data_IF_211999013895
#
_entry.id   IF_211999013895
#
_cell.length_a   1.000
_cell.length_b   1.000
_cell.length_c   1.000
_cell.angle_alpha   90.00
_cell.angle_beta   90.00
_cell.angle_gamma   90.00
#
_symmetry.space_group_name_H-M   'P 1'
#
loop_
_entity.id
_entity.type
_entity.pdbx_description
1 polymer ?
#
# COMPACT_ATOMS: atom_id res chain seq x y z
N UNK A 1 24.72 14.61 11.07
CA UNK A 1 23.31 14.11 10.69
C UNK A 1 23.05 13.43 11.31
N UNK A 2 21.17 13.18 12.58
CA UNK A 2 21.03 12.43 12.67
C UNK A 2 20.18 11.80 11.41
N UNK A 3 20.00 10.32 11.07
CA UNK A 3 19.48 9.74 10.10
C UNK A 3 18.10 9.82 10.44
N UNK A 4 17.33 10.39 9.48
CA UNK A 4 15.79 10.78 9.34
C UNK A 4 15.63 9.42 8.70
N UNK A 5 14.83 8.82 10.12
CA UNK A 5 13.78 7.09 9.97
C UNK A 5 12.47 7.97 9.85
N UNK A 6 11.36 7.10 9.21
CA UNK A 6 10.01 6.76 8.86
C UNK A 6 9.64 6.07 9.58
N UNK A 7 8.81 5.59 10.21
CA UNK A 7 7.46 4.78 10.23
C UNK A 7 6.16 4.93 10.40
N UNK A 8 5.06 3.88 10.08
CA UNK A 8 3.50 3.92 10.51
C UNK A 8 3.55 4.60 11.84
N UNK A 9 2.52 5.33 11.73
CA UNK A 9 1.77 6.35 13.13
C UNK A 9 1.25 4.95 13.86
N UNK A 10 0.46 4.45 12.79
CA UNK A 10 -0.41 3.16 13.28
C UNK A 10 0.44 2.09 12.97
N UNK A 11 0.52 0.76 13.35
CA UNK A 11 1.13 -0.78 12.76
C UNK A 11 0.02 -1.21 12.75
N UNK A 12 -1.02 -1.39 13.49
CA UNK A 12 -2.39 -1.40 13.25
C UNK A 12 -2.95 -1.55 11.27
N UNK A 13 -2.78 0.10 10.69
CA UNK A 13 -2.78 0.11 9.45
C UNK A 13 -2.75 -1.81 8.32
N UNK A 14 -1.15 -1.59 8.94
CA UNK A 14 -0.60 -2.87 7.97
C UNK A 14 -1.33 -4.17 8.67
N UNK A 15 -1.52 -4.45 9.40
CA UNK A 15 -2.09 -5.91 10.33
C UNK A 15 -3.40 -5.73 9.37
N UNK A 16 -4.69 -4.97 9.40
CA UNK A 16 -5.46 -4.74 9.18
C UNK A 16 -5.51 -5.40 7.28
N UNK A 17 -4.68 -4.41 6.16
CA UNK A 17 -4.51 -5.20 5.29
C UNK A 17 -4.26 -6.40 4.73
N UNK A 18 -3.31 -7.28 5.68
CA UNK A 18 -3.21 -8.16 5.74
C UNK A 18 -3.97 -9.45 5.74
N UNK A 19 -5.12 -9.00 6.74
CA UNK A 19 -6.38 -9.61 7.09
C UNK A 19 -7.56 -9.89 6.14
N UNK A 20 -7.64 -8.75 5.44
CA UNK A 20 -8.03 -8.11 4.40
C UNK A 20 -8.07 -8.77 2.93
N UNK A 21 -6.53 -9.05 2.75
CA UNK A 21 -5.69 -9.66 1.41
C UNK A 21 -6.08 -11.31 1.70
N UNK A 22 -5.50 -11.95 2.80
CA UNK A 22 -6.07 -13.22 3.35
C UNK A 22 -7.65 -13.86 3.41
N UNK A 23 -8.24 -12.84 3.55
CA UNK A 23 -9.52 -13.35 3.37
C UNK A 23 -10.01 -13.28 1.88
N UNK A 24 -9.68 -12.26 1.00
CA UNK A 24 -9.64 -12.19 -0.25
C UNK A 24 -9.51 -13.53 -0.82
N UNK A 25 -7.74 -13.88 -0.71
CA UNK A 25 -7.33 -15.49 -1.22
C UNK A 25 -8.18 -16.30 -0.87
N UNK A 26 -8.77 -16.38 0.42
CA UNK A 26 -9.26 -17.78 0.76
C UNK A 26 -10.59 -17.68 -0.29
N UNK A 27 -11.40 -16.33 -0.48
CA UNK A 27 -12.57 -16.42 -0.79
C UNK A 27 -12.28 -17.02 -2.56
N UNK A 28 -10.72 -16.06 -3.10
CA UNK A 28 -10.78 -16.73 -4.51
C UNK A 28 -10.57 -18.28 -4.74
N UNK A 29 -9.94 -18.71 -3.73
CA UNK A 29 -9.47 -20.40 -3.51
C UNK A 29 -10.55 -20.96 -3.58
N UNK A 30 -11.43 -20.67 -3.04
CA UNK A 30 -12.86 -21.33 -2.65
C UNK A 30 -14.11 -21.30 -3.53
N UNK A 31 -13.82 -20.03 -4.39
CA UNK A 31 -14.87 -20.43 -5.34
C UNK A 31 -14.20 -21.12 -7.05
N UNK A 32 -14.98 -22.13 -7.07
CA UNK A 32 -15.00 -23.39 -7.88
C UNK A 32 -14.32 -22.86 -9.48
N UNK A 33 -14.21 -21.51 -9.75
CA UNK A 33 -14.23 -21.10 -12.01
C UNK A 33 -12.93 -20.39 -11.28
N UNK A 34 -12.15 -21.38 -12.22
CA UNK A 34 -10.99 -21.17 -12.94
C UNK A 34 -10.94 -20.01 -13.87
N UNK A 35 -11.18 -18.46 -13.91
CA UNK A 35 -11.35 -17.25 -14.30
C UNK A 35 -9.32 -16.94 -14.82
N UNK A 36 -8.81 -16.71 -15.85
CA UNK A 36 -7.83 -16.09 -15.93
C UNK A 36 -7.30 -14.93 -15.05
N UNK A 37 -8.15 -14.04 -15.28
CA UNK A 37 -8.39 -12.83 -14.00
C UNK A 37 -7.90 -13.18 -12.20
N UNK A 38 -8.39 -14.69 -11.85
CA UNK A 38 -8.88 -14.95 -10.92
C UNK A 38 -7.22 -15.37 -10.67
N UNK A 39 -6.81 -15.89 -11.27
CA UNK A 39 -4.58 -16.44 -11.17
C UNK A 39 -4.72 -15.43 -10.87
N UNK A 40 -4.75 -14.48 -12.17
CA UNK A 40 -3.66 -13.20 -11.62
C UNK A 40 -3.98 -12.63 -10.42
N UNK A 41 -5.06 -12.11 -9.63
CA UNK A 41 -5.04 -11.89 -8.51
C UNK A 41 -4.63 -12.79 -7.69
N UNK A 42 -4.63 -14.20 -7.36
CA UNK A 42 -4.22 -14.82 -6.29
C UNK A 42 -2.53 -14.56 -6.71
N UNK A 43 -1.91 -14.54 -7.85
CA UNK A 43 -0.50 -14.28 -7.66
C UNK A 43 -0.14 -13.28 -7.15
N UNK A 44 -0.49 -11.73 -7.89
CA UNK A 44 -0.83 -10.69 -7.20
C UNK A 44 -0.77 -10.70 -5.19
N UNK A 45 -1.78 -11.37 -4.68
CA UNK A 45 -1.72 -11.67 -3.73
C UNK A 45 -1.10 -12.60 -2.79
N UNK A 46 -0.51 -13.52 -3.42
CA UNK A 46 1.03 -14.23 -2.89
C UNK A 46 2.13 -13.28 -2.83
N UNK A 47 2.24 -12.26 -3.66
CA UNK A 47 3.53 -11.54 -3.89
C UNK A 47 3.65 -10.63 -2.22
N UNK A 48 2.30 -10.00 -2.40
CA UNK A 48 1.69 -9.23 -1.43
C UNK A 48 2.36 -9.99 -0.15
N UNK A 49 1.36 -11.07 -0.05
CA UNK A 49 1.96 -11.78 1.29
C UNK A 49 2.76 -11.91 1.68
N UNK A 50 3.92 -12.32 0.36
CA UNK A 50 5.24 -12.59 1.07
C UNK A 50 6.28 -11.42 1.37
N UNK A 51 6.03 -11.06 2.56
CA UNK A 51 6.23 -10.34 3.42
C UNK A 51 6.94 -8.79 3.16
N UNK A 52 5.93 -8.49 1.95
CA UNK A 52 5.74 -7.09 1.38
C UNK A 52 5.18 -6.24 1.82
N UNK A 53 4.77 -6.62 3.12
CA UNK A 53 3.74 -5.79 4.29
C UNK A 53 4.22 -5.44 5.64
N UNK A 54 4.99 -4.53 6.05
CA UNK A 54 5.54 -3.71 7.38
C UNK A 54 4.90 -4.43 8.43
N UNK A 55 6.22 -5.66 9.16
CA UNK A 55 5.69 -5.88 10.16
C UNK A 55 6.83 -5.62 10.93
N UNK A 56 6.17 -4.31 12.28
CA UNK A 56 7.45 -3.90 13.01
C UNK A 56 7.29 -4.83 14.30
N UNK A 57 6.33 -5.76 14.69
CA UNK A 57 6.14 -6.20 15.43
C UNK A 57 7.23 -7.38 15.94
N UNK A 58 7.52 -8.00 14.49
CA UNK A 58 8.71 -8.98 14.24
C UNK A 58 9.78 -8.82 15.09
N UNK A 59 10.13 -10.03 16.11
CA UNK A 59 11.32 -9.75 16.63
C UNK A 59 12.46 -9.63 15.90
N UNK A 60 12.21 -10.86 15.04
CA UNK A 60 13.15 -11.22 14.40
C UNK A 60 12.79 -11.58 12.90
N UNK A 61 12.23 -10.02 12.29
CA UNK A 61 12.16 -9.65 10.94
C UNK A 61 13.49 -10.82 9.92
N UNK A 62 12.52 -11.65 8.94
CA UNK A 62 12.94 -11.75 8.18
C UNK A 62 14.15 -11.04 6.77
N UNK A 63 15.15 -11.99 6.18
CA UNK A 63 15.55 -10.67 4.83
C UNK A 63 15.03 -10.28 4.18
N UNK A 64 13.52 -10.82 3.67
CA UNK A 64 12.70 -10.09 2.78
C UNK A 64 12.09 -9.33 3.61
N UNK A 65 11.52 -9.08 4.76
CA UNK A 65 11.17 -7.96 5.48
C UNK A 65 12.20 -6.88 6.16
N UNK A 66 13.15 -6.95 6.37
CA UNK A 66 14.10 -5.89 6.30
C UNK A 66 14.46 -5.10 5.42
N UNK A 67 14.48 -6.16 4.32
CA UNK A 67 14.57 -5.62 2.52
C UNK A 67 13.43 -4.40 2.05
N UNK A 68 11.95 -5.02 2.43
CA UNK A 68 11.04 -4.31 2.55
C UNK A 68 10.79 -2.59 3.11
N UNK A 69 11.36 -2.52 4.49
CA UNK A 69 11.33 -1.88 5.34
C UNK A 69 12.62 -1.17 4.70
N UNK A 70 13.45 -0.97 4.02
CA UNK A 70 14.71 -0.17 3.56
C UNK A 70 13.98 0.17 2.13
N UNK A 71 13.41 -0.58 1.35
CA UNK A 71 12.99 0.23 0.22
C UNK A 71 12.06 0.97 0.38
N UNK A 72 10.93 0.96 1.49
CA UNK A 72 10.06 1.43 1.60
C UNK A 72 10.26 3.11 2.48
N UNK A 73 11.41 2.59 3.29
CA UNK A 73 12.39 4.21 3.49
C UNK A 73 12.69 4.96 2.54
N UNK A 74 13.54 4.32 1.43
CA UNK A 74 14.42 4.84 0.31
C UNK A 74 13.43 5.70 -0.20
N UNK A 75 11.97 5.31 -0.53
CA UNK A 75 11.16 5.72 -1.53
C UNK A 75 10.73 7.53 -0.19
N UNK A 76 10.82 7.46 0.91
CA UNK A 76 10.69 8.53 1.58
C UNK A 76 11.72 9.66 1.15
N UNK A 77 12.94 9.04 1.37
CA UNK A 77 14.24 10.03 1.63
C UNK A 77 14.98 10.17 0.16
N UNK A 78 14.76 9.24 -1.04
CA UNK A 78 15.91 9.55 -2.36
C UNK A 78 14.42 9.79 -3.67
N UNK A 79 13.36 9.89 -3.18
CA UNK A 79 12.42 9.68 -4.38
C UNK A 79 12.07 11.44 -4.23
N UNK A 80 12.24 12.00 -5.56
CA UNK A 80 11.45 13.84 -5.13
C UNK A 80 10.25 13.50 -5.50
N UNK A 81 10.13 12.76 -6.83
CA UNK A 81 7.91 12.78 -7.10
C UNK A 81 7.70 10.98 -6.69
N UNK A 82 6.39 10.91 -6.17
CA UNK A 82 5.98 9.66 -6.21
C UNK A 82 4.70 9.36 -6.69
N UNK A 83 4.50 8.48 -7.30
CA UNK A 83 3.04 8.03 -7.94
C UNK A 83 1.87 7.81 -7.10
N UNK A 84 1.10 7.95 -7.19
CA UNK A 84 -0.61 7.81 -6.21
C UNK A 84 -0.16 6.97 -5.64
N UNK A 85 -0.09 5.29 -6.65
CA UNK A 85 -0.58 4.20 -6.10
C UNK A 85 0.91 3.55 -4.70
N UNK A 86 2.11 4.21 -5.44
CA UNK A 86 3.27 4.08 -4.11
C UNK A 86 2.69 4.83 -2.95
N UNK A 87 2.60 6.43 -2.88
CA UNK A 87 2.10 6.92 -1.52
C UNK A 87 0.55 5.71 -0.78
N UNK A 88 -0.03 5.42 -1.34
CA UNK A 88 -1.12 4.67 -1.09
C UNK A 88 -0.57 3.61 -0.06
N UNK A 89 0.41 2.69 -1.26
CA UNK A 89 1.08 1.75 -0.60
C UNK A 89 1.70 1.85 0.79
N UNK A 90 2.76 3.12 0.56
CA UNK A 90 3.05 3.51 1.93
C UNK A 90 2.48 3.83 2.95
N UNK A 91 1.06 4.56 3.08
CA UNK A 91 0.11 4.51 4.10
C UNK A 91 -0.20 3.37 4.49
N UNK A 92 -0.35 2.59 3.55
CA UNK A 92 -0.79 1.03 4.19
C UNK A 92 0.39 0.22 4.66
N UNK A 93 1.53 0.53 4.93
CA UNK A 93 2.76 -0.35 5.25
C UNK A 93 3.06 -1.66 4.39
N UNK A 94 2.71 -1.26 3.05
CA UNK A 94 3.30 -2.31 1.96
C UNK A 94 4.70 -1.35 1.23
N UNK A 95 5.21 -2.63 0.78
CA UNK A 95 6.51 -2.29 -0.31
C UNK A 95 5.90 -1.26 -1.39
N UNK A 96 6.38 0.09 -1.66
CA UNK A 96 5.86 0.89 -2.71
C UNK A 96 6.50 0.72 -4.07
N UNK A 97 7.07 -0.88 -3.93
CA UNK A 97 7.64 -1.40 -5.22
C UNK A 97 6.10 -1.97 -6.26
N UNK A 98 5.42 -2.33 -5.50
CA UNK A 98 4.23 -2.74 -6.20
C UNK A 98 2.93 -2.30 -6.40
N UNK A 99 3.37 -0.79 -6.32
CA UNK A 99 2.25 0.26 -7.31
C UNK A 99 1.90 -0.41 -8.34
N UNK A 100 2.03 -1.17 -9.73
CA UNK A 100 2.00 -1.69 -10.88
C UNK A 100 1.04 -2.33 -10.73
N UNK A 101 0.61 -3.24 -9.27
CA UNK A 101 -0.16 -4.91 -9.05
C UNK A 101 -1.87 -3.62 -9.16
N UNK A 102 -1.65 -2.34 -8.76
CA UNK A 102 -3.20 -2.23 -8.78
C UNK A 102 -3.29 -1.08 -10.08
N UNK A 103 -4.47 -0.99 -9.86
CA UNK A 103 -5.41 -0.22 -10.99
C UNK A 103 -4.80 1.14 -10.84
N UNK A 104 -4.01 1.66 -12.08
CA UNK A 104 -2.95 3.01 -11.98
C UNK A 104 -3.37 4.26 -12.42
N UNK A 105 -4.85 4.06 -12.77
CA UNK A 105 -6.02 5.14 -12.61
C UNK A 105 -6.64 5.02 -10.86
N UNK A 106 -6.54 4.70 -10.10
CA UNK A 106 -7.36 4.83 -8.89
C UNK A 106 -7.44 6.19 -8.52
N UNK A 107 -6.37 6.95 -8.20
CA UNK A 107 -6.40 8.51 -7.94
C UNK A 107 -7.86 9.07 -8.45
N UNK A 108 -7.80 8.92 -10.05
CA UNK A 108 -9.30 9.60 -10.21
C UNK A 108 -10.33 8.91 -10.67
N UNK A 109 -10.75 7.70 -9.64
CA UNK A 109 -11.83 6.49 -10.34
C UNK A 109 -12.42 7.01 -9.07
N UNK A 110 -14.28 7.26 -9.50
CA UNK A 110 -15.23 7.67 -8.86
C UNK A 110 -16.30 6.31 -8.31
N UNK A 111 -16.51 7.45 -6.96
CA UNK A 111 -17.65 6.16 -6.75
C UNK A 111 -18.27 5.12 -7.96
N UNK A 112 -19.10 6.25 -8.87
CA UNK A 112 -20.27 5.93 -9.86
C UNK A 112 -19.02 4.96 -10.58
N UNK A 113 -17.56 4.81 -10.94
CA UNK A 113 -16.95 4.37 -11.74
C UNK A 113 -16.36 2.87 -10.89
N UNK A 114 -16.73 2.49 -9.60
CA UNK A 114 -16.66 1.14 -8.66
C UNK A 114 -16.82 0.03 -9.82
N UNK A 115 -17.98 0.34 -10.74
CA UNK A 115 -18.15 -1.07 -11.82
C UNK A 115 -16.79 -1.37 -12.41
N UNK A 116 -16.20 -0.55 -12.64
CA UNK A 116 -14.82 -0.83 -13.38
C UNK A 116 -14.13 -1.63 -12.87
N UNK A 117 -14.53 -1.55 -11.30
CA UNK A 117 -13.16 -2.47 -10.55
C UNK A 117 -13.92 -3.58 -10.29
N UNK A 118 -15.20 -3.85 -10.67
CA UNK A 118 -15.51 -5.28 -9.72
C UNK A 118 -14.73 -6.59 -9.98
N UNK A 119 -14.04 -6.61 -11.54
CA UNK A 119 -13.30 -7.55 -11.97
C UNK A 119 -11.79 -7.59 -11.48
N UNK A 120 -11.27 -6.26 -10.56
CA UNK A 120 -9.90 -5.74 -10.09
C UNK A 120 -10.27 -6.04 -8.44
N UNK A 121 -10.29 -7.14 -8.26
CA UNK A 121 -10.98 -7.29 -6.94
C UNK A 121 -9.60 -6.65 -5.73
N UNK A 122 -8.70 -7.03 -6.35
CA UNK A 122 -7.44 -6.36 -5.37
C UNK A 122 -7.29 -5.28 -5.48
N UNK A 123 -7.80 -4.43 -6.29
CA UNK A 123 -7.82 -2.62 -6.84
C UNK A 123 -9.08 -2.00 -5.53
N UNK A 124 -10.55 -2.96 -5.74
CA UNK A 124 -11.03 -2.87 -4.76
C UNK A 124 -10.90 -2.51 -3.58
N UNK A 125 -10.25 -4.03 -2.86
CA UNK A 125 -9.65 -3.70 -1.38
C UNK A 125 -8.99 -2.36 -1.55
N UNK A 126 -8.12 -1.80 -2.14
CA UNK A 126 -7.19 -0.33 -1.96
C UNK A 126 -7.70 0.85 -2.06
N UNK A 127 -9.29 0.81 -3.15
CA UNK A 127 -10.07 1.31 -3.02
C UNK A 127 -10.85 1.85 -1.81
N UNK A 128 -11.31 0.86 -1.36
CA UNK A 128 -12.12 1.13 -0.46
C UNK A 128 -11.55 1.95 0.93
N UNK A 129 -10.19 1.77 0.97
CA UNK A 129 -9.53 2.26 2.08
C UNK A 129 -9.57 3.89 2.48
N UNK A 130 -10.04 4.09 3.71
CA UNK A 130 -9.96 5.46 4.27
C UNK A 130 -8.13 6.40 4.12
N UNK A 131 -7.71 5.54 3.65
CA UNK A 131 -6.48 6.14 3.13
C UNK A 131 -6.22 6.84 1.91
N UNK A 132 -7.10 5.66 1.16
CA UNK A 132 -7.36 6.00 -0.18
C UNK A 132 -8.17 7.45 -0.59
N UNK A 133 -8.81 7.51 0.45
CA UNK A 133 -10.01 7.96 0.18
C UNK A 133 -9.29 9.66 0.37
N UNK A 134 -9.00 9.75 1.30
CA UNK A 134 -7.87 11.31 2.09
C UNK A 134 -6.69 11.32 0.92
N UNK A 135 -6.68 10.11 0.87
CA UNK A 135 -4.96 10.81 -0.42
C UNK A 135 -5.67 11.39 -1.51
N UNK A 136 -6.72 10.86 -1.93
CA UNK A 136 -7.31 11.60 -3.26
C UNK A 136 -8.23 12.67 -2.83
N UNK A 137 -8.44 13.18 -1.69
CA UNK A 137 -9.15 14.23 -1.51
C UNK A 137 -7.63 15.68 -1.30
N UNK A 138 -6.73 14.88 -1.01
CA UNK A 138 -5.42 15.70 -1.21
C UNK A 138 -4.85 15.79 -1.74
N UNK A 139 -4.62 14.26 -3.23
CA UNK A 139 -3.87 14.88 -4.14
C UNK A 139 -4.09 13.85 -5.37
N UNK A 140 -5.32 14.93 -6.35
CA UNK A 140 -5.64 14.33 -7.44
C UNK A 140 -4.80 14.15 -8.83
N UNK A 141 -3.84 13.63 -8.43
CA UNK A 141 -2.25 13.74 -9.10
C UNK A 141 -1.87 12.35 -9.35
N UNK A 142 -1.56 11.78 -10.55
CA UNK A 142 -0.33 10.62 -10.32
C UNK A 142 1.39 10.65 -10.09
N UNK A 143 1.21 12.35 -10.07
CA UNK A 143 3.11 12.89 -9.58
C UNK A 143 2.58 13.31 -8.24
N UNK A 144 3.03 13.18 -7.66
CA UNK A 144 3.25 13.84 -5.81
C UNK A 144 4.45 13.98 -5.62
N UNK A 145 4.70 15.51 -5.10
CA UNK A 145 6.05 15.69 -4.53
C UNK A 145 5.77 15.24 -3.10
N UNK A 146 7.54 14.74 -3.28
CA UNK A 146 7.61 13.55 -1.81
C UNK A 146 7.74 14.33 -0.80
N UNK A 147 7.94 15.41 -0.66
CA UNK A 147 8.67 16.25 0.50
C UNK A 147 7.16 16.81 1.29
N UNK A 148 5.73 16.74 0.13
CA UNK A 148 4.66 17.40 0.26
C UNK A 148 3.62 16.23 1.00
N UNK A 149 3.79 15.29 0.33
CA UNK A 149 3.47 13.98 0.89
C UNK A 149 3.50 13.25 2.19
N UNK A 150 5.16 13.44 2.44
CA UNK A 150 5.43 13.06 3.89
C UNK A 150 4.71 14.38 4.85
N UNK A 151 5.29 15.62 4.67
CA UNK A 151 4.31 16.47 5.49
C UNK A 151 3.07 16.41 5.62
N UNK A 152 2.42 16.15 4.27
CA UNK A 152 0.66 16.15 4.79
C UNK A 152 0.91 14.41 5.66
N UNK A 153 1.20 13.63 5.20
CA UNK A 153 1.13 12.15 6.05
C UNK A 153 1.55 12.29 7.77
N UNK A 154 2.02 13.19 7.88
CA UNK A 154 3.14 13.77 9.39
C UNK A 154 1.79 14.31 10.20
N UNK A 155 1.33 15.28 9.27
CA UNK A 155 0.41 16.49 9.86
C UNK A 155 -0.97 15.03 10.31
N UNK A 156 -1.29 14.12 9.43
CA UNK A 156 -2.61 13.40 9.74
C UNK A 156 -2.21 12.38 10.14
N UNK A 157 -0.93 11.60 10.92
CA UNK A 157 -0.69 10.85 12.07
C UNK A 157 -0.50 9.66 10.74
N UNK A 158 -0.26 9.29 9.58
CA UNK A 158 -0.02 7.83 8.76
C UNK A 158 1.55 8.04 8.93
N UNK A 159 2.05 8.54 9.06
CA UNK A 159 3.75 8.66 9.34
C UNK A 159 4.06 8.99 10.89
N UNK A 160 5.21 8.75 11.04
CA UNK A 160 6.17 9.70 12.69
C UNK A 160 7.49 9.10 12.10
N UNK A 161 8.09 10.76 12.34
CA UNK A 161 9.30 10.37 12.26
C UNK A 161 9.91 10.34 13.39
N UNK A 162 11.16 9.29 13.40
CA UNK A 162 11.82 8.64 14.26
C UNK A 162 13.11 9.06 14.12
N UNK A 163 13.47 9.71 15.90
CA UNK A 163 15.14 10.73 16.10
C UNK A 163 15.52 9.59 16.83
N UNK A 164 16.60 9.00 16.08
CA UNK A 164 17.74 8.03 16.36
C UNK A 164 18.71 8.89 16.90
#
# INVERSE_FOLDING_TARGET
>A
MPELSYNLFHQRTAENIIVELKRLRKSLLGGGHAKAEIQSDVSSLETLLSDNILNFKASNPNHKQLKTREVWHEFLTESEQLSFNECLLILLGISPKLSEMIEPSLYKTNLNEIKSLQDKQLSLIFFQRVENHLLRERFRSNKINTAEFIKWALDYKYLRKIEN
#
